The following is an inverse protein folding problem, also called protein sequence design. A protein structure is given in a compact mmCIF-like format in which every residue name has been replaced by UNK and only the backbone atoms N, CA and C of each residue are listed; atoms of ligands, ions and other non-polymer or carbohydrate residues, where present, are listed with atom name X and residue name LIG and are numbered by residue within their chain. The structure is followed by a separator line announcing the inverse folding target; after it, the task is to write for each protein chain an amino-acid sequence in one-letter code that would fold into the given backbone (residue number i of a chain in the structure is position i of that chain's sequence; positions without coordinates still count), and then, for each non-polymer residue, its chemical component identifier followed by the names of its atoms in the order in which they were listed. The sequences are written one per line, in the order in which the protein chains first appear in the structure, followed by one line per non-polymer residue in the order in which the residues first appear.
data_IF_545090077751
#
_entry.id   IF_545090077751
#
_cell.length_a   1.000
_cell.length_b   1.000
_cell.length_c   1.000
_cell.angle_alpha   90.00
_cell.angle_beta   90.00
_cell.angle_gamma   90.00
#
_symmetry.space_group_name_H-M   'P 1'
#
loop_
_entity.id
_entity.type
_entity.pdbx_description
1 polymer ?
#
# COMPACT_ATOMS: atom_id res chain seq x y z
N UNK A 1 -4.89 22.67 -3.69
CA UNK A 1 -5.34 21.81 -2.77
C UNK A 1 -4.85 20.49 -1.70
N UNK A 2 -4.86 20.93 -0.47
CA UNK A 2 -3.78 20.29 0.29
C UNK A 2 -4.40 18.67 0.16
N UNK A 3 -3.50 18.10 0.51
CA UNK A 3 -3.81 16.29 0.84
C UNK A 3 -3.37 15.74 2.06
N UNK A 4 -4.72 15.51 2.63
CA UNK A 4 -4.61 14.83 4.03
C UNK A 4 -4.03 14.11 4.01
N UNK A 5 -2.53 14.14 4.97
CA UNK A 5 -2.28 13.02 4.80
C UNK A 5 -2.90 11.91 6.01
N UNK A 6 -3.45 12.08 6.73
CA UNK A 6 -4.46 11.29 7.66
C UNK A 6 -5.37 10.71 7.03
N UNK A 7 -6.01 11.31 6.06
CA UNK A 7 -7.20 11.25 5.32
C UNK A 7 -6.99 9.95 4.29
N UNK A 8 -5.51 10.37 3.38
CA UNK A 8 -5.06 9.34 2.86
C UNK A 8 -4.53 7.62 2.94
N UNK A 9 -3.49 8.36 4.86
CA UNK A 9 -3.62 6.96 5.17
C UNK A 9 -5.20 5.83 5.35
N UNK A 10 -5.93 6.48 6.09
CA UNK A 10 -7.41 5.91 6.50
C UNK A 10 -7.87 5.17 4.68
N UNK A 11 -7.91 5.58 3.65
CA UNK A 11 -8.62 5.18 2.47
C UNK A 11 -7.46 4.06 2.51
N UNK A 12 -5.99 4.03 2.05
CA UNK A 12 -5.30 3.13 2.38
C UNK A 12 -5.53 2.21 2.85
N UNK A 13 -5.51 2.12 4.43
CA UNK A 13 -5.97 0.95 5.22
C UNK A 13 -6.95 0.62 5.00
N UNK A 14 -8.26 0.95 4.64
CA UNK A 14 -9.29 0.10 4.33
C UNK A 14 -9.39 -0.66 2.79
N UNK A 15 -8.52 0.17 2.08
CA UNK A 15 -8.40 -0.25 0.48
C UNK A 15 -7.19 -1.73 0.60
N UNK A 16 -6.74 -2.09 1.80
CA UNK A 16 -6.14 -3.35 2.63
C UNK A 16 -6.90 -4.45 3.19
N UNK A 17 -7.91 -3.73 3.92
CA UNK A 17 -8.92 -4.56 4.25
C UNK A 17 -10.21 -4.75 3.21
N UNK A 18 -10.44 -4.15 2.48
CA UNK A 18 -11.12 -4.50 1.22
C UNK A 18 -10.28 -6.20 0.43
N UNK A 19 -8.79 -5.63 0.63
CA UNK A 19 -8.41 -6.99 -0.36
C UNK A 19 -7.87 -7.78 0.37
N UNK A 20 -8.06 -8.16 1.46
CA UNK A 20 -7.99 -9.59 2.15
C UNK A 20 -9.21 -9.67 2.53
N UNK A 21 -10.62 -9.23 2.01
CA UNK A 21 -11.63 -9.62 2.87
C UNK A 21 -12.58 -10.14 0.98
N UNK A 22 -11.05 -9.69 -0.50
CA UNK A 22 -11.50 -9.97 -1.47
C UNK A 22 -12.79 -9.36 -2.25
N UNK A 23 -12.70 -8.31 -1.48
CA UNK A 23 -13.44 -7.00 -2.48
C UNK A 23 -13.42 -6.33 -2.87
N UNK A 24 -11.81 -6.51 -2.94
CA UNK A 24 -11.27 -5.08 -4.38
C UNK A 24 -9.96 -6.29 -4.80
N UNK A 25 -9.45 -6.24 -6.32
CA UNK A 25 -8.40 -6.71 -6.67
C UNK A 25 -6.87 -6.02 -6.21
N UNK A 26 -5.99 -7.17 -6.41
CA UNK A 26 -4.96 -6.67 -5.60
C UNK A 26 -4.56 -5.54 -6.66
N UNK A 27 -4.56 -5.52 -8.12
CA UNK A 27 -4.51 -4.07 -8.86
C UNK A 27 -5.08 -2.80 -8.53
N UNK A 28 -5.81 -2.93 -7.83
CA UNK A 28 -6.73 -1.42 -7.79
C UNK A 28 -6.22 -1.07 -6.22
N UNK A 29 -5.63 -1.92 -5.12
CA UNK A 29 -4.08 -1.80 -4.11
C UNK A 29 -2.68 -0.90 -4.30
N UNK A 30 -2.54 -1.65 -5.60
CA UNK A 30 -1.38 -1.40 -5.96
C UNK A 30 -1.23 0.09 -6.96
N UNK A 31 -2.40 0.24 -7.58
CA UNK A 31 -2.91 1.91 -7.84
C UNK A 31 -2.66 2.91 -6.95
N UNK A 32 -3.44 2.18 -6.09
CA UNK A 32 -3.93 3.72 -4.74
C UNK A 32 -2.76 4.11 -4.14
N UNK A 33 -1.88 2.96 -3.98
CA UNK A 33 0.21 3.03 -3.33
C UNK A 33 0.66 3.86 -4.23
N UNK A 34 0.80 3.58 -5.09
CA UNK A 34 1.64 4.12 -5.68
C UNK A 34 1.12 5.49 -6.27
N UNK A 35 -0.46 5.88 -6.53
CA UNK A 35 -0.60 7.11 -6.34
C UNK A 35 -0.33 8.07 -5.55
N UNK A 36 -0.62 7.50 -3.91
CA UNK A 36 -0.30 7.86 -2.39
C UNK A 36 1.23 8.25 -2.26
N UNK A 37 1.82 7.20 -2.67
CA UNK A 37 3.17 7.64 -3.04
C UNK A 37 3.56 9.44 -3.83
N UNK A 38 3.04 9.31 -4.54
CA UNK A 38 3.71 10.81 -5.61
C UNK A 38 2.67 11.40 -4.92
N UNK A 39 2.15 11.70 -4.30
CA UNK A 39 1.46 12.46 -3.42
C UNK A 39 1.92 13.18 -2.28
N UNK A 40 2.96 12.19 -1.55
CA UNK A 40 3.80 12.30 -0.49
C UNK A 40 5.28 12.98 -0.65
N UNK A 41 5.16 14.43 0.23
CA UNK A 41 5.99 15.42 -0.71
C UNK A 41 7.29 15.02 0.39
N UNK A 42 7.34 14.49 1.25
CA UNK A 42 8.32 14.30 2.37
C UNK A 42 8.92 12.74 2.62
N UNK A 43 8.52 11.74 1.17
CA UNK A 43 8.84 10.49 1.31
C UNK A 43 10.37 10.20 0.56
N UNK A 44 10.77 9.44 1.75
CA UNK A 44 12.52 9.15 0.85
C UNK A 44 12.69 8.20 -0.23
N UNK A 45 13.31 8.72 -1.57
CA UNK A 45 13.10 7.85 -2.88
C UNK A 45 13.47 6.01 -2.27
N UNK A 46 14.10 5.88 -1.44
CA UNK A 46 13.94 4.39 -0.73
C UNK A 46 12.98 3.87 -0.31
N UNK A 47 12.01 4.65 0.07
CA UNK A 47 10.33 4.03 0.45
C UNK A 47 9.62 3.71 -0.81
N UNK A 48 9.82 4.34 -2.02
CA UNK A 48 9.15 4.10 -3.23
C UNK A 48 10.02 2.67 -3.98
N UNK A 49 11.46 2.84 -3.80
CA UNK A 49 11.72 1.21 -4.01
C UNK A 49 11.38 0.17 -2.95
N UNK A 50 11.07 0.12 -1.57
CA UNK A 50 10.77 -0.28 -1.01
C UNK A 50 8.96 -0.84 -1.47
N UNK A 51 8.32 -0.08 -1.62
CA UNK A 51 6.54 -0.40 -2.05
C UNK A 51 6.85 -0.75 -3.07
N UNK A 52 7.35 -0.66 -4.36
CA UNK A 52 7.29 -1.27 -5.46
C UNK A 52 8.13 -2.63 -5.24
N UNK A 53 8.46 -3.55 -4.25
CA UNK A 53 9.63 -4.50 -4.08
C UNK A 53 7.68 -5.49 -3.32
N UNK A 54 7.35 -4.63 -2.72
CA UNK A 54 5.70 -4.92 -1.72
C UNK A 54 4.49 -5.22 -2.86
N UNK A 55 4.62 -4.12 -3.94
CA UNK A 55 4.09 -4.09 -4.78
C UNK A 55 3.74 -5.52 -5.83
N UNK A 56 5.18 -5.75 -6.12
CA UNK A 56 5.39 -6.69 -7.07
C UNK A 56 4.99 -7.84 -6.96
N UNK A 57 4.43 -8.83 -5.73
CA UNK A 57 3.90 -9.85 -5.33
C UNK A 57 2.05 -10.13 -5.60
N UNK A 58 1.91 -8.77 -5.34
CA UNK A 58 0.16 -8.82 -5.90
C UNK A 58 -0.15 -8.15 -7.26
N UNK A 59 1.02 -7.89 -8.29
CA UNK A 59 1.00 -8.20 -9.39
C UNK A 59 1.17 -9.26 -9.70
N UNK A 60 1.88 -10.03 -9.88
CA UNK A 60 1.98 -11.44 -9.84
C UNK A 60 1.08 -12.49 -9.22
N UNK A 61 0.33 -12.07 -8.73
CA UNK A 61 -1.18 -13.28 -7.59
C UNK A 61 -1.96 -12.84 -8.57
N UNK A 62 -2.34 -11.38 -8.92
CA UNK A 62 -3.08 -10.93 -10.35
C UNK A 62 -3.02 -11.83 -11.30
N UNK A 63 -2.10 -12.72 -11.58
CA UNK A 63 -1.70 -13.51 -13.11
C UNK A 63 -1.93 -14.88 -12.49
N UNK A 64 -2.07 -15.13 -11.74
CA UNK A 64 -1.55 -16.56 -11.09
C UNK A 64 -2.71 -17.03 -10.75
N UNK A 65 -4.02 -16.28 -10.30
CA UNK A 65 -5.46 -17.33 -9.90
C UNK A 65 -5.25 -17.36 -8.28
N UNK A 66 -6.89 -17.81 -8.01
CA UNK A 66 -7.03 -17.65 -6.49
C UNK A 66 -6.63 -18.54 -5.26
N UNK A 67 -5.56 -19.49 -6.37
CA UNK A 67 -5.15 -20.46 -4.92
C UNK A 67 -4.40 -20.96 -4.45
N UNK A 68 -3.01 -20.21 -4.73
CA UNK A 68 -1.38 -20.42 -4.34
C UNK A 68 -1.22 -18.83 -3.23
N UNK A 69 -1.77 -18.17 -2.91
CA UNK A 69 -1.98 -17.16 -2.79
C UNK A 69 -2.16 -16.24 -1.37
N UNK A 70 -2.94 -17.28 -0.72
CA UNK A 70 -3.82 -16.53 0.43
C UNK A 70 -2.43 -16.13 1.86
N UNK A 71 -1.71 -16.99 1.52
CA UNK A 71 -0.62 -17.00 3.02
C UNK A 71 0.08 -15.72 2.23
N UNK A 72 0.55 -15.34 1.40
CA UNK A 72 1.80 -14.32 0.69
C UNK A 72 0.58 -13.03 0.49
N UNK A 73 -0.35 -13.46 0.27
CA UNK A 73 -1.14 -12.12 0.60
C UNK A 73 -1.89 -11.75 1.77
N UNK A 74 -1.62 -11.90 2.59
CA UNK A 74 -1.81 -11.83 3.96
C UNK A 74 -0.54 -11.22 4.94
N UNK A 75 1.08 -11.62 4.32
CA UNK A 75 1.81 -11.18 4.66
C UNK A 75 2.31 -10.10 3.58
N UNK A 76 2.04 -10.00 2.09
CA UNK A 76 2.49 -8.84 1.48
C UNK A 76 1.17 -7.32 2.27
N UNK A 77 -0.10 -7.78 2.65
CA UNK A 77 -0.74 -6.89 3.08
C UNK A 77 -0.25 -6.19 4.50
N UNK A 78 0.29 -7.60 5.26
CA UNK A 78 0.93 -6.80 6.83
C UNK A 78 2.13 -5.84 6.25
N UNK A 79 3.11 -6.26 5.77
CA UNK A 79 4.59 -5.13 5.04
C UNK A 79 3.88 -4.13 4.53
N UNK A 80 2.51 -3.97 3.93
CA UNK A 80 2.13 -2.67 3.22
C UNK A 80 1.45 -1.68 4.37
N UNK A 81 0.81 -2.38 5.34
CA UNK A 81 0.57 -1.76 6.76
C UNK A 81 1.64 -1.09 7.73
N UNK A 82 2.49 -2.17 7.55
CA UNK A 82 3.79 -1.45 8.09
C UNK A 82 4.27 -0.29 7.42
N UNK A 83 4.62 -0.41 5.95
CA UNK A 83 5.28 0.57 5.29
C UNK A 83 4.42 2.06 5.49
N UNK A 84 3.17 1.86 5.27
CA UNK A 84 2.12 3.02 5.61
C UNK A 84 2.35 3.42 7.40
N UNK A 85 2.29 2.86 7.88
CA UNK A 85 2.74 3.39 9.46
C UNK A 85 3.48 4.28 9.14
N UNK A 86 4.85 3.48 8.90
CA UNK A 86 6.33 4.66 8.79
C UNK A 86 6.36 5.91 7.87
N UNK A 87 5.53 5.55 6.60
CA UNK A 87 5.45 6.77 5.51
C UNK A 87 4.61 7.86 6.55
N UNK A 88 3.32 7.53 7.23
CA UNK A 88 2.43 8.44 8.01
C UNK A 88 3.60 9.03 8.79
N UNK A 89 4.44 8.35 9.74
CA UNK A 89 5.08 8.98 11.09
C UNK A 89 5.96 9.76 10.32
N UNK A 90 6.98 9.35 9.04
CA UNK A 90 7.83 10.64 8.80
C UNK A 90 6.69 11.72 8.32
N UNK A 91 6.05 11.62 7.84
CA UNK A 91 5.49 12.91 7.56
C UNK A 91 5.05 13.83 8.57
N UNK A 92 4.55 13.39 10.32
CA UNK A 92 4.13 13.70 11.52
C UNK A 92 5.53 14.44 12.16
N UNK A 93 6.43 13.89 11.61
CA UNK A 93 7.99 14.11 12.63
C UNK A 93 8.59 15.55 11.72
N UNK A 94 8.06 16.13 10.70
CA UNK A 94 8.28 17.01 9.95
C UNK A 94 7.39 18.28 9.97
N UNK A 95 6.79 18.36 10.98
CA UNK A 95 5.94 19.05 12.09
C UNK A 95 6.34 19.96 12.66
#
# INVERSE_FOLDING_TARGET
MSIDIGETVERLGRSLEALQAGEITPDVVCARFRLASLQWPDLPPRYDAVLERLLQPLDTAAMLGEESCSFSRTEVVQALRQWLEHAAALNRHHV
#
